data_IF_753083421385
#
_entry.id   IF_753083421385
#
_cell.length_a   1.000
_cell.length_b   1.000
_cell.length_c   1.000
_cell.angle_alpha   90.00
_cell.angle_beta   90.00
_cell.angle_gamma   90.00
#
_symmetry.space_group_name_H-M   'P 1'
#
loop_
_entity.id
_entity.type
_entity.pdbx_description
1 polymer ?
#
# COMPACT_ATOMS: atom_id res chain seq x y z
N UNK A 1 -7.48 -46.35 17.89
CA UNK A 1 -7.64 -44.83 17.32
C UNK A 1 -6.52 -43.53 17.56
N UNK A 2 -6.06 -43.12 16.30
CA UNK A 2 -5.11 -42.07 16.91
C UNK A 2 -5.77 -40.75 17.58
N UNK A 3 -5.76 -39.94 18.91
CA UNK A 3 -6.44 -39.55 19.03
C UNK A 3 -6.86 -38.19 18.68
N UNK A 4 -6.03 -37.55 17.47
CA UNK A 4 -6.25 -36.68 16.85
C UNK A 4 -7.65 -36.58 16.00
N UNK A 5 -7.82 -38.07 15.24
CA UNK A 5 -8.44 -38.22 14.78
C UNK A 5 -10.11 -38.03 15.27
N UNK A 6 -9.90 -38.64 16.39
CA UNK A 6 -11.05 -38.64 17.04
C UNK A 6 -11.47 -36.66 17.52
N UNK A 7 -10.81 -36.22 18.09
CA UNK A 7 -10.56 -34.71 18.25
C UNK A 7 -11.54 -33.91 16.77
N UNK A 8 -10.58 -34.31 15.81
CA UNK A 8 -11.00 -33.43 14.33
C UNK A 8 -12.39 -34.25 13.94
N UNK A 9 -13.02 -35.15 14.93
CA UNK A 9 -14.64 -35.03 14.33
C UNK A 9 -15.30 -34.76 15.24
N UNK A 10 -15.08 -34.47 16.94
CA UNK A 10 -15.51 -34.04 17.62
C UNK A 10 -15.91 -32.22 17.13
N UNK A 11 -14.88 -31.79 16.97
CA UNK A 11 -15.16 -30.04 16.40
C UNK A 11 -15.96 -30.26 15.37
N UNK A 12 -15.49 -31.25 13.80
CA UNK A 12 -16.55 -31.04 12.97
C UNK A 12 -18.10 -31.23 13.14
N UNK A 13 -18.15 -32.42 14.13
CA UNK A 13 -19.96 -32.04 14.35
C UNK A 13 -20.01 -31.11 15.64
N UNK A 14 -19.69 -30.96 16.41
CA UNK A 14 -20.25 -29.27 16.32
C UNK A 14 -20.20 -28.05 16.20
N UNK A 15 -19.53 -28.29 14.56
CA UNK A 15 -19.32 -26.87 13.68
C UNK A 15 -20.55 -27.05 13.03
N UNK A 16 -20.81 -28.44 12.61
CA UNK A 16 -22.40 -28.29 11.70
C UNK A 16 -23.40 -28.16 12.89
N UNK A 17 -23.53 -28.80 14.33
CA UNK A 17 -24.72 -28.52 14.79
C UNK A 17 -24.87 -26.79 15.46
N UNK A 18 -23.91 -26.01 15.05
CA UNK A 18 -24.06 -24.73 15.88
C UNK A 18 -24.01 -23.58 14.38
N UNK A 19 -23.83 -24.43 13.17
CA UNK A 19 -23.62 -23.47 11.92
C UNK A 19 -23.06 -22.64 11.29
N UNK A 20 -21.68 -23.32 12.04
CA UNK A 20 -20.61 -22.14 11.84
C UNK A 20 -19.59 -22.64 10.46
N UNK A 21 -19.06 -21.67 10.07
CA UNK A 21 -18.75 -21.33 8.83
C UNK A 21 -17.91 -22.96 8.04
N UNK A 22 -18.15 -23.40 7.42
CA UNK A 22 -17.39 -24.98 6.64
C UNK A 22 -16.08 -24.22 6.25
N UNK A 23 -15.64 -23.35 5.74
CA UNK A 23 -14.32 -22.75 5.60
C UNK A 23 -13.09 -22.41 6.57
N UNK A 24 -13.54 -22.62 7.60
CA UNK A 24 -12.45 -21.96 8.59
C UNK A 24 -11.48 -23.50 9.25
N UNK A 25 -10.16 -22.71 8.67
CA UNK A 25 -9.04 -23.58 8.65
C UNK A 25 -8.50 -23.66 10.29
N UNK A 26 -9.00 -23.13 11.57
CA UNK A 26 -8.28 -22.85 12.52
C UNK A 26 -7.51 -22.86 12.92
N UNK A 27 -6.97 -21.12 11.66
CA UNK A 27 -6.28 -20.44 12.47
C UNK A 27 -6.45 -19.28 12.73
N UNK A 28 -6.76 -19.35 14.23
CA UNK A 28 -6.84 -17.74 15.47
C UNK A 28 -7.46 -16.94 14.60
N UNK A 29 -9.19 -17.09 14.20
CA UNK A 29 -9.66 -15.65 14.60
C UNK A 29 -10.28 -15.78 16.49
N UNK A 30 -8.92 -14.72 16.85
CA UNK A 30 -9.55 -14.12 18.20
C UNK A 30 -11.12 -13.63 18.40
N UNK A 31 -11.46 -14.56 19.55
CA UNK A 31 -13.33 -13.83 19.76
C UNK A 31 -13.09 -13.02 19.68
N UNK A 32 -14.65 -11.99 19.20
CA UNK A 32 -14.37 -10.74 19.58
C UNK A 32 -15.17 -9.85 20.72
N UNK A 33 -15.36 -11.44 21.60
CA UNK A 33 -16.25 -10.86 22.92
C UNK A 33 -15.61 -11.08 24.25
N UNK A 34 -14.08 -11.44 24.48
CA UNK A 34 -13.28 -11.86 25.61
C UNK A 34 -12.54 -10.34 26.34
N UNK A 35 -12.66 -10.44 27.75
CA UNK A 35 -12.58 -8.77 28.45
C UNK A 35 -10.80 -9.03 28.28
N UNK A 36 -10.06 -9.96 28.07
CA UNK A 36 -8.82 -10.00 28.08
C UNK A 36 -7.94 -9.59 26.74
N UNK A 37 -8.86 -9.95 25.73
CA UNK A 37 -8.30 -9.54 24.22
C UNK A 37 -9.51 -8.44 23.92
N UNK A 38 -9.15 -6.65 24.02
CA UNK A 38 -9.84 -5.95 23.03
C UNK A 38 -9.04 -6.17 21.92
N UNK A 39 -9.95 -6.36 20.58
CA UNK A 39 -9.17 -6.22 19.39
C UNK A 39 -9.94 -4.41 19.67
N UNK A 40 -8.50 -4.01 19.88
CA UNK A 40 -8.99 -1.97 19.94
C UNK A 40 -8.79 -2.33 18.21
N UNK A 41 -9.51 -2.02 17.55
CA UNK A 41 -9.55 -1.80 16.17
C UNK A 41 -8.77 -0.83 15.43
N UNK A 42 -8.60 0.23 16.23
CA UNK A 42 -7.60 1.81 15.95
C UNK A 42 -6.04 1.32 16.09
N UNK A 43 -5.58 0.54 16.92
CA UNK A 43 -4.90 0.41 17.85
C UNK A 43 -3.61 -0.29 17.03
N UNK A 44 -2.96 0.10 15.99
CA UNK A 44 -1.35 0.48 15.81
C UNK A 44 -0.98 -0.49 14.76
N UNK A 45 -1.90 -1.47 14.29
CA UNK A 45 -0.95 -2.62 13.11
C UNK A 45 -1.26 -1.62 11.82
N UNK A 46 -2.37 -0.67 11.63
CA UNK A 46 -2.33 -0.45 10.16
C UNK A 46 -1.30 0.86 9.94
N UNK A 47 -1.19 1.44 11.16
CA UNK A 47 -0.63 2.56 11.56
C UNK A 47 1.14 2.98 11.18
N UNK A 48 1.54 1.79 11.88
CA UNK A 48 3.06 1.45 11.32
C UNK A 48 3.37 1.18 9.76
N UNK A 49 2.35 0.45 9.11
CA UNK A 49 2.75 -0.45 7.84
C UNK A 49 2.59 1.10 6.98
N UNK A 50 1.00 1.50 7.20
CA UNK A 50 0.78 2.61 6.57
C UNK A 50 1.38 3.79 5.93
N UNK A 51 2.50 4.30 7.16
CA UNK A 51 3.62 5.08 7.54
C UNK A 51 4.71 4.31 6.30
N UNK A 52 5.00 3.00 6.63
CA UNK A 52 5.92 2.98 5.83
C UNK A 52 6.06 2.74 4.32
N UNK A 53 4.86 2.37 3.92
CA UNK A 53 4.03 2.16 2.22
C UNK A 53 4.20 4.15 1.90
N UNK A 54 3.57 4.85 2.91
CA UNK A 54 3.56 5.89 2.20
C UNK A 54 5.10 6.68 2.15
N UNK A 55 5.89 6.16 3.47
CA UNK A 55 7.28 6.77 3.10
C UNK A 55 7.89 6.05 1.91
N UNK A 56 8.21 4.84 2.13
CA UNK A 56 9.24 4.14 0.84
C UNK A 56 8.72 4.38 -0.58
N UNK A 57 7.39 4.51 -0.42
CA UNK A 57 6.99 5.22 -2.38
C UNK A 57 7.40 6.09 -2.33
N UNK A 58 7.30 7.43 -1.85
CA UNK A 58 8.08 8.25 -1.87
C UNK A 58 9.84 8.44 -1.99
N UNK A 59 10.04 7.70 -1.19
CA UNK A 59 11.68 7.93 -0.85
C UNK A 59 12.01 7.01 -2.40
N UNK A 60 11.41 5.86 -2.84
CA UNK A 60 12.27 5.30 -4.11
C UNK A 60 11.83 6.13 -5.13
N UNK A 61 11.43 7.47 -5.11
CA UNK A 61 11.40 8.61 -5.89
C UNK A 61 12.24 9.51 -5.83
N UNK A 62 12.47 10.20 -4.75
CA UNK A 62 13.51 11.20 -4.01
C UNK A 62 14.72 11.22 -4.31
N UNK A 63 15.05 9.69 -3.73
CA UNK A 63 16.61 9.70 -3.70
C UNK A 63 17.26 9.56 -5.36
N UNK A 64 16.47 9.80 -6.11
CA UNK A 64 16.90 10.20 -7.67
C UNK A 64 17.40 11.45 -7.94
N UNK A 65 16.82 12.89 -6.75
CA UNK A 65 16.87 14.08 -6.92
C UNK A 65 18.17 14.62 -6.69
N UNK A 66 18.76 13.94 -6.36
CA UNK A 66 20.88 14.03 -6.21
C UNK A 66 21.65 12.90 -5.37
N UNK A 67 20.97 11.98 -5.35
CA UNK A 67 21.68 10.94 -4.86
C UNK A 67 22.59 11.28 -3.07
N UNK A 68 22.00 11.56 -2.04
CA UNK A 68 22.22 12.55 -1.09
C UNK A 68 23.41 11.92 -0.07
N UNK A 69 24.08 12.21 0.27
CA UNK A 69 24.61 11.43 1.32
C UNK A 69 23.87 10.82 2.58
N UNK A 70 24.28 9.64 2.86
CA UNK A 70 23.23 8.53 4.20
C UNK A 70 22.72 10.08 5.39
N UNK A 71 23.65 10.25 5.96
CA UNK A 71 22.84 10.93 6.91
C UNK A 71 21.92 12.42 6.54
N UNK A 72 22.06 13.12 5.28
CA UNK A 72 21.11 13.92 4.20
C UNK A 72 20.06 13.40 4.34
N UNK A 73 20.23 11.51 3.98
CA UNK A 73 19.23 11.03 3.60
C UNK A 73 17.70 10.79 4.58
N UNK A 74 19.05 10.40 5.45
CA UNK A 74 18.35 9.35 6.51
C UNK A 74 17.31 10.75 7.55
N UNK A 75 17.57 12.10 7.47
CA UNK A 75 17.08 13.25 7.71
C UNK A 75 15.73 13.53 6.82
N UNK A 76 15.78 13.67 5.63
CA UNK A 76 15.11 13.37 4.46
C UNK A 76 13.69 12.56 4.69
N UNK A 77 14.02 11.41 5.31
CA UNK A 77 13.49 10.33 5.21
C UNK A 77 12.60 10.53 6.48
N UNK A 78 13.13 11.22 7.65
CA UNK A 78 12.98 11.06 8.71
C UNK A 78 11.58 12.46 8.69
N UNK A 79 12.05 13.66 8.33
CA UNK A 79 11.00 14.72 8.09
C UNK A 79 9.74 14.30 7.07
N UNK A 80 9.88 13.47 6.15
CA UNK A 80 8.99 12.94 5.76
C UNK A 80 8.32 12.08 6.25
N UNK A 81 8.46 11.16 7.41
CA UNK A 81 7.89 10.36 7.99
C UNK A 81 6.89 10.93 9.03
N UNK A 82 7.58 12.00 9.43
CA UNK A 82 6.65 12.90 10.56
C UNK A 82 6.30 13.90 9.40
N UNK A 83 5.65 14.19 8.60
CA UNK A 83 4.78 14.77 8.07
C UNK A 83 3.68 13.76 7.58
N UNK A 84 3.99 12.56 7.25
CA UNK A 84 2.92 11.57 7.23
C UNK A 84 2.62 10.89 8.37
N UNK A 85 3.43 11.33 9.62
CA UNK A 85 2.67 10.66 11.35
C UNK A 85 1.73 11.93 11.54
N UNK A 86 2.03 13.22 11.43
CA UNK A 86 0.94 14.11 11.81
C UNK A 86 -0.46 14.21 11.19
N UNK A 87 -0.92 13.17 9.82
CA UNK A 87 -1.94 13.04 9.20
C UNK A 87 -2.81 11.94 10.20
N UNK A 88 -2.18 11.01 10.83
CA UNK A 88 -3.08 10.14 11.88
C UNK A 88 -4.35 10.81 13.36
N UNK A 89 -4.72 10.74 13.31
CA UNK A 89 -5.82 10.85 14.37
C UNK A 89 -5.33 10.68 15.76
N UNK A 90 -4.59 9.24 15.99
CA UNK A 90 -3.15 9.46 17.10
C UNK A 90 -2.02 8.78 16.51
N UNK A 91 -0.89 9.89 16.45
CA UNK A 91 0.25 10.25 15.87
C UNK A 91 1.25 8.66 17.02
N UNK A 92 2.15 8.40 16.04
CA UNK A 92 3.36 7.12 16.13
C UNK A 92 4.73 7.95 17.23
N UNK A 93 5.30 7.36 18.27
CA UNK A 93 6.05 7.91 19.43
C UNK A 93 7.43 7.77 17.85
N UNK A 94 8.21 9.04 18.60
CA UNK A 94 9.18 9.65 17.41
C UNK A 94 10.07 8.04 17.60
N UNK A 95 10.31 7.61 18.42
CA UNK A 95 11.45 6.10 18.27
C UNK A 95 10.86 5.65 17.23
N UNK A 96 8.96 5.41 16.81
CA UNK A 96 8.95 3.78 15.44
C UNK A 96 9.13 5.05 14.63
N UNK A 97 8.71 5.91 14.65
CA UNK A 97 8.82 6.88 13.30
C UNK A 97 10.77 7.04 13.00
N UNK A 98 11.05 7.28 13.53
CA UNK A 98 12.71 6.98 13.49
C UNK A 98 13.39 5.63 13.09
N UNK A 99 12.70 4.62 13.41
CA UNK A 99 12.95 3.13 13.34
C UNK A 99 12.31 3.11 11.58
N UNK A 100 11.43 3.62 11.32
CA UNK A 100 10.54 3.15 10.19
C UNK A 100 11.97 4.23 9.07
N UNK A 101 12.01 5.41 9.03
CA UNK A 101 13.39 6.12 8.74
C UNK A 101 14.58 5.71 8.39
N UNK A 102 15.17 4.91 9.54
CA UNK A 102 16.18 4.33 9.43
C UNK A 102 16.61 3.12 8.32
N UNK A 103 14.83 2.31 8.83
CA UNK A 103 14.79 1.04 7.68
C UNK A 103 14.67 1.47 6.40
N UNK A 104 13.87 2.43 5.58
CA UNK A 104 13.95 2.89 4.52
C UNK A 104 14.92 3.33 3.84
N UNK A 105 15.77 4.66 4.50
CA UNK A 105 17.00 5.00 3.97
C UNK A 105 18.09 4.33 4.41
N UNK A 106 18.29 2.85 5.00
CA UNK A 106 19.10 1.94 4.93
C UNK A 106 19.14 1.27 4.00
N UNK A 107 17.72 0.78 4.00
CA UNK A 107 17.63 -0.13 2.46
C UNK A 107 17.90 0.36 0.73
N UNK A 108 17.12 1.73 1.19
CA UNK A 108 17.04 2.63 -0.25
C UNK A 108 18.88 3.05 -0.73
N UNK A 109 19.81 3.25 0.13
CA UNK A 109 20.89 3.65 0.03
C UNK A 109 21.52 2.21 -0.46
N UNK A 110 21.39 1.20 0.00
CA UNK A 110 21.77 -0.07 -0.05
C UNK A 110 21.44 -0.67 -1.67
N UNK A 111 20.21 -0.32 -2.02
CA UNK A 111 19.61 -0.92 -2.71
C UNK A 111 19.63 -0.38 -4.31
N UNK A 112 19.60 1.39 -4.41
CA UNK A 112 19.36 2.24 -5.20
C UNK A 112 20.73 2.94 -5.57
N UNK A 113 21.73 3.05 -6.85
CA UNK A 113 22.72 3.72 -7.15
C UNK A 113 22.50 4.68 -8.46
N UNK A 114 22.98 5.29 -8.71
CA UNK A 114 23.43 6.46 -9.75
C UNK A 114 23.24 5.23 -11.06
N UNK A 115 24.23 4.83 -10.64
CA UNK A 115 25.45 3.94 -11.88
C UNK A 115 23.76 2.95 -12.19
N UNK A 116 23.30 2.01 -11.54
CA UNK A 116 21.94 1.18 -11.94
C UNK A 116 21.19 1.68 -12.26
N UNK A 117 20.85 3.00 -11.73
CA UNK A 117 19.48 3.55 -12.42
C UNK A 117 19.53 4.33 -14.31
N UNK A 118 21.06 4.80 -14.15
CA UNK A 118 21.42 5.36 -15.57
C UNK A 118 21.60 3.76 -16.50
N UNK A 119 22.05 2.35 -15.65
CA UNK A 119 21.68 1.12 -17.30
C UNK A 119 20.39 0.96 -17.09
N UNK A 120 19.52 1.08 -16.22
CA UNK A 120 18.02 0.82 -16.17
C UNK A 120 17.41 1.61 -17.03
N UNK A 121 17.49 3.20 -16.90
CA UNK A 121 17.17 4.04 -17.89
C UNK A 121 17.83 3.74 -19.59
N UNK A 122 18.91 3.53 -19.76
CA UNK A 122 19.39 2.61 -20.78
C UNK A 122 18.59 1.73 -21.46
N UNK A 123 18.78 0.81 -20.80
CA UNK A 123 17.90 -0.52 -21.37
C UNK A 123 16.45 -0.23 -21.08
N UNK A 124 15.73 0.66 -20.34
CA UNK A 124 14.24 0.77 -20.86
C UNK A 124 13.69 1.69 -21.37
N UNK A 125 14.70 2.75 -21.66
CA UNK A 125 14.07 3.95 -22.37
C UNK A 125 14.62 4.30 -23.93
N UNK A 126 14.81 2.77 -24.39
CA UNK A 126 15.21 2.83 -25.58
C UNK A 126 13.73 3.17 -26.46
N UNK A 127 14.31 4.06 -27.89
CA UNK A 127 13.21 4.93 -28.28
C UNK A 127 12.10 3.65 -28.95
N UNK A 128 12.76 2.72 -29.07
CA UNK A 128 11.55 1.27 -29.50
C UNK A 128 11.05 0.62 -28.26
N UNK A 129 11.38 0.67 -26.50
CA UNK A 129 10.83 0.21 -25.80
C UNK A 129 9.80 1.37 -25.77
N UNK A 130 10.04 3.06 -25.74
CA UNK A 130 9.05 3.41 -25.41
C UNK A 130 7.87 3.45 -26.04
N UNK A 131 7.98 3.40 -27.67
CA UNK A 131 7.85 3.22 -28.48
C UNK A 131 6.43 2.37 -28.42
N UNK A 132 6.81 0.85 -28.19
CA UNK A 132 6.10 0.23 -27.64
C UNK A 132 5.11 0.15 -26.74
N UNK A 133 5.77 0.67 -25.53
CA UNK A 133 4.33 1.41 -24.41
C UNK A 133 3.72 2.29 -24.86
N UNK A 134 4.05 3.71 -25.63
CA UNK A 134 3.27 4.37 -26.11
C UNK A 134 1.76 4.25 -26.81
N UNK A 135 2.30 3.01 -27.67
CA UNK A 135 1.45 2.30 -28.66
C UNK A 135 0.59 1.30 -27.97
N UNK A 136 1.04 1.02 -26.69
CA UNK A 136 -0.27 0.31 -25.97
C UNK A 136 -0.87 0.85 -24.79
N UNK A 137 -0.33 1.72 -24.56
CA UNK A 137 -1.38 3.53 -23.68
C UNK A 137 -2.08 4.21 -24.86
N UNK A 138 -1.65 4.33 -26.04
CA UNK A 138 -2.03 4.85 -27.36
C UNK A 138 -3.69 4.20 -27.39
N UNK A 139 -3.45 2.97 -28.13
CA UNK A 139 -4.47 2.01 -28.00
C UNK A 139 -5.67 1.85 -27.00
N UNK A 140 -5.53 2.24 -25.58
CA UNK A 140 -6.06 2.06 -24.95
C UNK A 140 -6.54 3.47 -24.01
N UNK A 141 -6.15 4.57 -24.55
CA UNK A 141 -6.62 6.15 -24.97
C UNK A 141 -7.36 6.69 -26.01
N UNK A 142 -8.26 7.61 -25.77
CA UNK A 142 -8.71 8.43 -26.78
C UNK A 142 -7.37 9.96 -26.76
N UNK A 143 -7.41 10.52 -28.09
CA UNK A 143 -6.31 11.56 -28.70
C UNK A 143 -6.02 12.15 -27.27
N UNK A 144 -4.51 12.33 -26.26
CA UNK A 144 -4.42 13.30 -24.84
C UNK A 144 -4.54 12.19 -24.17
N UNK A 145 -4.07 11.20 -24.07
CA UNK A 145 -3.84 9.97 -22.77
C UNK A 145 -5.11 9.85 -22.27
N UNK A 146 -6.05 10.52 -22.52
CA UNK A 146 -7.34 9.75 -21.60
C UNK A 146 -7.79 8.62 -21.85
N UNK A 147 -7.93 7.32 -20.78
CA UNK A 147 -8.54 6.17 -20.83
C UNK A 147 -9.29 6.01 -21.02
N UNK A 148 -10.02 5.39 -22.07
CA UNK A 148 -11.33 4.93 -22.40
C UNK A 148 -12.35 4.75 -21.50
N UNK A 149 -13.58 5.10 -21.79
CA UNK A 149 -14.71 4.58 -20.62
C UNK A 149 -14.52 5.17 -18.98
N UNK A 150 -13.29 6.32 -19.22
CA UNK A 150 -13.53 7.43 -18.38
C UNK A 150 -14.70 8.34 -18.24
N UNK A 151 -15.52 8.39 -17.61
CA UNK A 151 -16.75 8.86 -16.97
C UNK A 151 -16.29 10.23 -16.36
N UNK A 152 -16.45 11.36 -16.64
CA UNK A 152 -16.26 12.37 -15.86
C UNK A 152 -17.35 12.91 -15.54
N UNK A 153 -18.13 12.32 -14.11
CA UNK A 153 -19.40 12.91 -13.43
C UNK A 153 -19.52 14.34 -13.41
N UNK A 154 -18.34 15.39 -13.19
CA UNK A 154 -18.44 16.70 -12.96
C UNK A 154 -18.50 17.38 -14.55
N UNK A 155 -18.59 16.63 -15.57
CA UNK A 155 -18.22 17.45 -16.72
C UNK A 155 -19.57 17.77 -16.86
N UNK A 156 -19.40 18.97 -17.86
CA UNK A 156 -21.11 20.10 -17.85
C UNK A 156 -21.66 19.17 -18.04
N UNK A 157 -21.05 18.51 -20.20
CA UNK A 157 -22.15 17.89 -21.01
C UNK A 157 -23.14 16.59 -19.83
N UNK A 158 -22.14 16.11 -18.74
CA UNK A 158 -22.89 14.91 -17.89
C UNK A 158 -23.88 15.38 -17.36
N UNK A 159 -23.68 16.39 -16.48
CA UNK A 159 -24.84 17.29 -15.11
C UNK A 159 -25.65 17.81 -16.25
N UNK A 160 -25.83 18.35 -17.71
CA UNK A 160 -26.66 18.90 -18.37
C UNK A 160 -27.35 17.10 -18.90
N UNK A 161 -26.80 16.11 -19.33
CA UNK A 161 -27.66 15.21 -19.91
C UNK A 161 -28.44 14.36 -18.48
N UNK A 162 -27.81 14.36 -17.62
CA UNK A 162 -28.38 14.00 -16.35
C UNK A 162 -29.91 15.43 -15.23
N UNK A 163 -30.10 16.35 -15.77
CA UNK A 163 -30.99 17.17 -15.90
C UNK A 163 -30.53 17.60 -15.05
N UNK A 164 -29.57 17.55 -14.01
CA UNK A 164 -28.56 17.94 -12.46
C UNK A 164 -28.96 19.52 -12.40
N UNK A 165 -29.00 20.36 -13.68
CA UNK A 165 -28.72 21.98 -13.83
C UNK A 165 -30.49 22.09 -14.18
N UNK A 166 -31.24 22.69 -12.92
CA UNK A 166 -32.83 22.83 -13.26
C UNK A 166 -32.61 24.22 -12.70
N UNK A 167 -32.98 25.25 -13.77
CA UNK A 167 -33.29 26.53 -13.45
C UNK A 167 -33.23 26.95 -11.90
#
# INVERSE_FOLDING_TARGET
>A
MKPLRYAAAVENALRRKLGADTGYSGLICKNPNHSHWKIAADYGLGRNCTLFDKTRKWAYRAIRQGWPEYEQWLQACYERACAYNLQFVSPLSENEVLGISKSISKWTANNFSEDRFIEYVKNTHRSEIQRKRGGKGGKLSNSGGRPKGSFNINSYNFKKRMGVFRC
#
